data_IF_003514972806
#
_entry.id   IF_003514972806
#
_cell.length_a   1.000
_cell.length_b   1.000
_cell.length_c   1.000
_cell.angle_alpha   90.00
_cell.angle_beta   90.00
_cell.angle_gamma   90.00
#
_symmetry.space_group_name_H-M   'P 1'
#
loop_
_entity.id
_entity.type
_entity.pdbx_description
1 polymer ?
#
# COMPACT_ATOMS: atom_id res chain seq x y z
N UNK A 1 32.23 -52.98 -8.22
CA UNK A 1 32.29 -52.20 -6.91
C UNK A 1 32.45 -51.09 -7.37
N UNK A 2 32.64 -50.41 -8.57
CA UNK A 2 33.08 -49.07 -8.64
C UNK A 2 31.24 -48.27 -9.04
N UNK A 3 30.42 -49.30 -9.62
CA UNK A 3 29.14 -48.70 -9.86
C UNK A 3 28.30 -47.99 -9.26
N UNK A 4 28.13 -49.32 -7.95
CA UNK A 4 26.93 -49.00 -6.82
C UNK A 4 27.58 -47.17 -5.91
N UNK A 5 28.92 -47.16 -5.94
CA UNK A 5 29.47 -46.06 -5.33
C UNK A 5 29.04 -45.07 -6.16
N UNK A 6 29.72 -44.91 -7.21
CA UNK A 6 29.13 -44.06 -8.20
C UNK A 6 27.58 -43.57 -8.59
N UNK A 7 26.89 -44.61 -8.43
CA UNK A 7 25.40 -44.19 -8.45
C UNK A 7 24.87 -43.59 -7.05
N UNK A 8 25.51 -43.99 -5.90
CA UNK A 8 24.98 -43.48 -4.88
C UNK A 8 25.66 -42.21 -4.47
N UNK A 9 26.24 -41.70 -5.25
CA UNK A 9 26.87 -40.35 -5.26
C UNK A 9 26.00 -39.36 -6.44
N UNK A 10 25.98 -39.77 -7.66
CA UNK A 10 24.65 -39.57 -8.10
C UNK A 10 23.23 -39.00 -7.76
N UNK A 11 22.34 -40.10 -6.97
CA UNK A 11 21.64 -40.23 -6.23
C UNK A 11 22.02 -38.94 -5.14
N UNK A 12 22.84 -38.94 -4.36
CA UNK A 12 23.14 -38.04 -3.32
C UNK A 12 23.11 -36.67 -4.07
N UNK A 13 23.75 -36.42 -5.21
CA UNK A 13 24.18 -35.18 -5.46
C UNK A 13 22.75 -34.46 -6.04
N UNK A 14 22.03 -35.30 -6.81
CA UNK A 14 20.32 -35.55 -7.43
C UNK A 14 19.78 -34.40 -5.89
N UNK A 15 19.41 -35.75 -4.50
CA UNK A 15 18.78 -34.88 -3.76
C UNK A 15 19.63 -33.43 -3.47
N UNK A 16 20.53 -33.04 -3.16
CA UNK A 16 21.13 -31.88 -2.63
C UNK A 16 21.02 -30.97 -3.74
N UNK A 17 20.43 -30.97 -4.93
CA UNK A 17 20.24 -29.80 -6.21
C UNK A 17 18.79 -29.70 -5.81
N UNK A 18 17.58 -30.77 -5.66
CA UNK A 18 16.15 -30.93 -5.54
C UNK A 18 16.42 -30.06 -3.86
N UNK A 19 16.85 -30.28 -2.77
CA UNK A 19 16.79 -29.37 -1.84
C UNK A 19 16.93 -28.11 -1.74
N UNK A 20 18.29 -27.53 -2.80
CA UNK A 20 19.07 -26.53 -3.03
C UNK A 20 17.68 -25.20 -3.48
N UNK A 21 17.10 -26.20 -4.80
CA UNK A 21 15.92 -25.80 -5.04
C UNK A 21 14.72 -25.15 -4.86
N UNK A 22 14.51 -26.49 -3.72
CA UNK A 22 13.02 -26.08 -2.66
C UNK A 22 13.51 -24.70 -2.01
N UNK A 23 14.80 -24.75 -1.39
CA UNK A 23 14.93 -23.75 -0.27
C UNK A 23 15.31 -22.39 -1.08
N UNK A 24 15.49 -22.19 -2.23
CA UNK A 24 15.77 -21.21 -2.76
C UNK A 24 14.22 -20.66 -3.30
N UNK A 25 13.25 -21.30 -3.58
CA UNK A 25 11.71 -21.19 -3.96
C UNK A 25 11.20 -20.70 -2.97
N UNK A 26 11.38 -21.71 -1.75
CA UNK A 26 10.68 -20.52 -0.41
C UNK A 26 11.10 -19.36 -0.28
N UNK A 27 12.46 -19.38 0.25
CA UNK A 27 12.99 -17.81 0.34
C UNK A 27 11.85 -17.11 -0.57
N UNK A 28 12.38 -16.56 -1.75
CA UNK A 28 12.21 -16.40 -2.63
C UNK A 28 10.47 -15.91 -2.63
N UNK A 29 9.60 -16.90 -2.15
CA UNK A 29 8.54 -16.62 -1.92
C UNK A 29 8.04 -15.96 -0.45
N UNK A 30 8.56 -16.26 0.34
CA UNK A 30 8.74 -15.22 1.71
C UNK A 30 8.97 -13.89 1.12
N UNK A 31 9.95 -13.33 0.23
CA UNK A 31 10.27 -12.08 0.31
C UNK A 31 10.04 -11.30 -0.39
N UNK A 32 8.51 -12.18 -1.39
CA UNK A 32 7.48 -11.81 -1.95
C UNK A 32 6.47 -11.26 -0.83
N UNK A 33 6.27 -12.22 -0.09
CA UNK A 33 5.10 -11.97 1.24
C UNK A 33 5.76 -10.83 2.20
N UNK A 34 6.52 -10.70 2.69
CA UNK A 34 7.18 -9.39 3.31
C UNK A 34 7.02 -7.91 2.20
N UNK A 35 7.45 -8.45 0.89
CA UNK A 35 7.25 -7.11 0.31
C UNK A 35 5.88 -6.65 0.26
N UNK A 36 4.81 -7.74 -0.02
CA UNK A 36 3.80 -7.38 -0.15
C UNK A 36 2.67 -6.65 0.99
N UNK A 37 3.29 -7.55 2.42
CA UNK A 37 2.86 -6.74 3.33
C UNK A 37 3.41 -5.40 4.06
N UNK A 38 5.01 -5.18 3.36
CA UNK A 38 5.04 -4.45 3.57
C UNK A 38 4.07 -3.14 2.70
N UNK A 39 4.52 -3.10 0.96
CA UNK A 39 3.19 -2.28 0.62
C UNK A 39 1.88 -1.73 0.87
N UNK A 40 1.54 -3.14 1.50
CA UNK A 40 0.17 -2.92 1.84
C UNK A 40 -0.08 -1.99 3.02
N UNK A 41 0.84 -2.43 4.49
CA UNK A 41 1.02 -1.53 5.62
C UNK A 41 1.32 0.14 5.39
N UNK A 42 2.38 0.47 3.92
CA UNK A 42 2.49 1.62 3.76
C UNK A 42 1.26 2.35 2.85
N UNK A 43 0.76 1.36 1.94
CA UNK A 43 -1.06 2.25 1.21
C UNK A 43 -1.36 2.78 2.59
N UNK A 44 -2.08 2.04 3.60
CA UNK A 44 -2.83 1.72 4.14
C UNK A 44 -2.84 3.60 5.57
N UNK A 45 -1.17 3.29 5.90
CA UNK A 45 -1.05 4.65 6.72
C UNK A 45 -0.95 5.67 5.99
N UNK A 46 -0.32 5.66 4.06
CA UNK A 46 -0.17 6.54 3.52
C UNK A 46 -1.78 7.12 3.23
N UNK A 47 -3.01 6.00 3.40
CA UNK A 47 -4.26 6.59 3.08
C UNK A 47 -4.70 7.79 4.47
N UNK A 48 -4.35 6.88 5.48
CA UNK A 48 -4.89 7.17 6.75
C UNK A 48 -4.48 9.01 6.87
N UNK A 49 -3.69 9.00 6.68
CA UNK A 49 -2.38 10.18 6.86
C UNK A 49 -3.12 11.51 5.53
N UNK A 50 -3.16 10.87 4.24
CA UNK A 50 -3.90 11.88 3.68
C UNK A 50 -5.49 11.82 3.92
N UNK A 51 -6.31 11.56 4.78
CA UNK A 51 -7.76 11.27 5.38
C UNK A 51 -7.63 12.59 6.49
N UNK A 52 -6.26 12.19 7.06
CA UNK A 52 -6.33 13.37 8.25
C UNK A 52 -5.70 14.73 7.84
N UNK A 53 -5.27 15.02 6.76
CA UNK A 53 -4.60 16.04 6.35
C UNK A 53 -6.16 16.89 5.98
N UNK A 54 -6.64 15.85 5.47
CA UNK A 54 -8.37 16.96 4.86
C UNK A 54 -9.12 16.97 5.82
N UNK A 55 -9.42 15.89 7.25
CA UNK A 55 -9.77 16.27 7.99
C UNK A 55 -9.74 17.75 9.32
N UNK A 56 -8.44 17.84 9.15
CA UNK A 56 -7.79 18.80 9.74
C UNK A 56 -8.20 20.41 9.00
N UNK A 57 -8.05 20.31 7.49
CA UNK A 57 -8.50 21.31 6.88
C UNK A 57 -10.34 21.58 6.92
N UNK A 58 -10.49 20.57 6.99
CA UNK A 58 -12.76 20.53 6.82
C UNK A 58 -12.80 20.74 8.17
N UNK A 59 -11.82 20.89 9.63
CA UNK A 59 -12.36 21.25 10.75
C UNK A 59 -12.20 22.89 11.08
N UNK A 60 -10.78 22.94 10.23
CA UNK A 60 -10.23 24.29 10.53
C UNK A 60 -11.61 25.84 9.45
N UNK A 61 -11.90 25.11 8.35
CA UNK A 61 -12.74 26.03 7.35
C UNK A 61 -14.22 25.87 7.24
N UNK A 62 -14.88 26.69 7.50
CA UNK A 62 -16.32 26.73 7.13
C UNK A 62 -16.56 26.59 6.01
N UNK A 63 -15.74 25.97 4.94
CA UNK A 63 -15.99 25.16 3.57
C UNK A 63 -16.79 24.58 3.22
N UNK A 64 -17.74 24.30 2.42
CA UNK A 64 -18.50 23.54 1.68
C UNK A 64 -17.62 22.43 1.31
N UNK A 65 -18.18 21.03 1.75
CA UNK A 65 -17.38 19.90 1.51
C UNK A 65 -16.80 19.54 0.24
N UNK A 66 -18.26 19.78 -0.60
CA UNK A 66 -17.80 19.70 -2.05
C UNK A 66 -16.89 20.73 -2.80
N UNK A 67 -16.44 21.89 -1.77
CA UNK A 67 -15.69 22.45 -2.81
C UNK A 67 -13.98 22.05 -1.91
N UNK A 68 -14.24 21.78 -0.81
CA UNK A 68 -12.99 21.17 0.22
C UNK A 68 -12.28 20.01 -0.84
N UNK A 69 -12.75 18.90 -1.09
CA UNK A 69 -12.71 18.06 -1.92
C UNK A 69 -12.03 18.39 -3.42
N UNK A 70 -12.59 19.47 -3.71
CA UNK A 70 -11.87 19.97 -5.51
C UNK A 70 -10.87 21.12 -5.11
N UNK A 71 -10.41 21.83 -3.93
CA UNK A 71 -9.55 22.54 -3.82
C UNK A 71 -7.63 21.49 -3.97
N UNK A 72 -7.11 22.40 -5.21
CA UNK A 72 -6.05 21.88 -5.77
C UNK A 72 -4.92 21.74 -4.34
N UNK A 73 -5.33 22.76 -3.43
CA UNK A 73 -4.27 22.86 -2.24
C UNK A 73 -4.93 21.87 -1.40
N UNK A 74 -5.74 21.45 -0.75
CA UNK A 74 -6.25 19.82 -0.41
C UNK A 74 -6.13 19.02 -0.45
N UNK A 75 -6.18 18.79 -2.39
CA UNK A 75 -5.93 17.53 -3.09
C UNK A 75 -4.22 17.60 -2.52
N UNK A 76 -3.56 18.36 -2.86
CA UNK A 76 -2.01 18.40 -2.84
C UNK A 76 -1.57 18.05 -1.47
N UNK A 77 -2.29 18.70 -0.07
CA UNK A 77 -1.40 18.85 0.84
C UNK A 77 -1.44 17.35 1.41
N UNK A 78 -3.17 16.55 1.03
CA UNK A 78 -3.33 15.38 1.37
C UNK A 78 -2.29 14.24 0.76
N UNK A 79 -1.57 14.43 -1.00
CA UNK A 79 -0.50 14.23 -1.30
C UNK A 79 0.55 13.98 -0.77
N UNK A 80 1.13 15.30 -0.25
CA UNK A 80 2.22 15.19 0.74
C UNK A 80 2.18 14.48 1.81
N UNK A 81 1.12 15.11 2.62
CA UNK A 81 1.11 13.69 3.65
C UNK A 81 1.28 12.26 3.44
N UNK A 82 0.34 11.85 2.14
CA UNK A 82 0.67 10.22 2.14
C UNK A 82 1.82 9.96 1.23
N UNK A 83 2.66 10.50 0.60
CA UNK A 83 3.88 10.50 0.06
C UNK A 83 5.14 10.26 1.64
N UNK A 84 4.77 11.40 2.51
CA UNK A 84 5.61 11.36 3.84
C UNK A 84 5.40 10.15 4.78
N UNK A 85 4.34 9.50 4.50
CA UNK A 85 3.92 8.13 5.27
C UNK A 85 4.17 7.03 4.52
N UNK A 86 4.03 7.36 3.21
CA UNK A 86 4.24 6.58 1.91
C UNK A 86 5.71 5.72 2.17
N UNK A 87 6.82 6.93 2.43
CA UNK A 87 7.89 6.61 2.53
C UNK A 87 8.84 6.34 3.80
N UNK A 88 8.25 6.60 5.04
CA UNK A 88 8.35 5.93 6.11
C UNK A 88 8.09 4.36 6.26
N UNK A 89 7.58 3.52 5.72
CA UNK A 89 6.67 2.58 5.74
C UNK A 89 7.50 1.75 4.49
N UNK A 90 8.61 2.52 3.39
CA UNK A 90 9.33 1.93 2.72
C UNK A 90 8.64 1.72 0.71
N UNK A 91 7.55 2.19 0.62
CA UNK A 91 7.01 2.46 -0.43
C UNK A 91 7.52 3.77 -0.87
N UNK A 92 7.71 3.54 -2.87
CA UNK A 92 8.26 4.32 -3.78
C UNK A 92 7.88 5.28 -3.93
N UNK A 93 6.40 5.88 -4.01
CA UNK A 93 5.80 7.02 -4.55
C UNK A 93 4.19 6.68 -4.92
N UNK A 94 3.49 7.64 -4.19
CA UNK A 94 2.36 7.70 -4.85
C UNK A 94 1.88 8.14 -6.08
N UNK A 95 0.67 7.56 -6.38
CA UNK A 95 0.75 7.38 -7.91
C UNK A 95 -0.58 8.66 -8.16
N UNK A 96 -1.44 8.22 -7.60
CA UNK A 96 -2.88 9.45 -7.57
C UNK A 96 -3.56 9.19 -6.13
N UNK A 97 -3.84 10.44 -5.59
CA UNK A 97 -4.91 11.00 -4.91
C UNK A 97 -5.89 11.29 -5.33
N UNK A 98 -7.53 11.06 -5.11
CA UNK A 98 -8.50 12.01 -5.04
C UNK A 98 -9.08 11.74 -4.01
N UNK A 99 -9.66 13.14 -3.82
CA UNK A 99 -10.45 13.14 -2.56
C UNK A 99 -12.19 13.31 -3.40
N UNK A 100 -13.07 12.78 -2.77
CA UNK A 100 -14.47 12.73 -2.71
C UNK A 100 -15.82 13.05 -2.05
N UNK A 101 -16.63 13.14 -1.96
CA UNK A 101 -18.11 13.04 -1.38
C UNK A 101 -18.88 12.16 -1.34
N UNK A 102 -18.78 11.07 -0.33
CA UNK A 102 -19.41 9.55 -0.20
C UNK A 102 -20.47 9.89 0.46
N UNK A 103 -21.92 9.90 0.12
CA UNK A 103 -22.97 9.87 1.22
C UNK A 103 -22.41 10.76 1.51
N UNK A 104 -22.43 11.01 3.14
CA UNK A 104 -22.27 11.23 3.94
C UNK A 104 -20.79 11.46 4.87
N UNK A 105 -19.66 11.02 4.10
CA UNK A 105 -18.40 10.79 4.62
C UNK A 105 -17.36 11.78 3.21
N UNK A 106 -16.30 12.26 3.61
CA UNK A 106 -14.89 12.74 2.82
C UNK A 106 -14.09 11.45 2.37
N UNK A 107 -14.54 10.78 1.57
CA UNK A 107 -13.00 9.64 1.21
C UNK A 107 -12.28 10.62 0.28
N UNK A 108 -10.79 9.69 0.83
CA UNK A 108 -9.72 9.81 0.28
C UNK A 108 -9.09 8.41 -0.35
N UNK A 109 -9.08 8.18 -1.78
CA UNK A 109 -8.26 7.43 -2.56
C UNK A 109 -7.35 7.65 -2.86
N UNK A 110 -6.13 6.38 -2.94
CA UNK A 110 -4.67 6.65 -2.90
C UNK A 110 -4.42 5.55 -4.28
N UNK A 111 -3.59 5.58 -5.15
CA UNK A 111 -3.07 4.66 -5.95
C UNK A 111 -1.70 4.38 -5.20
N UNK A 112 -1.39 3.36 -4.81
CA UNK A 112 0.18 2.72 -4.35
C UNK A 112 0.72 1.27 -4.80
N UNK A 113 1.68 1.68 -5.65
CA UNK A 113 2.00 0.10 -6.66
C UNK A 113 1.04 -0.37 -6.74
N UNK A 114 0.40 0.29 -7.79
CA UNK A 114 -1.44 -0.24 -8.55
C UNK A 114 -2.21 -0.40 -7.54
N UNK A 115 -1.90 -0.75 -6.36
CA UNK A 115 -3.21 -0.82 -5.30
C UNK A 115 -4.35 0.22 -4.92
N UNK A 116 -5.33 0.31 -4.54
CA UNK A 116 -6.32 1.18 -4.15
C UNK A 116 -6.47 1.13 -2.93
N UNK A 117 -6.13 2.09 -2.22
CA UNK A 117 -6.02 2.36 -0.68
C UNK A 117 -7.63 3.71 -1.02
N UNK A 118 -8.17 3.32 0.40
CA UNK A 118 -9.19 4.13 1.07
C UNK A 118 -9.54 4.64 2.44
N UNK A 119 -9.78 5.75 2.79
CA UNK A 119 -10.05 6.41 4.11
C UNK A 119 -10.83 7.27 3.68
N UNK A 120 -11.55 7.64 4.60
CA UNK A 120 -12.52 8.60 5.10
C UNK A 120 -13.25 8.78 6.36
N UNK A 121 -13.66 9.84 6.73
CA UNK A 121 -14.54 10.65 7.70
C UNK A 121 -15.65 10.53 7.96
N UNK A 122 -16.42 11.13 8.79
CA UNK A 122 -17.75 11.10 8.55
C UNK A 122 -17.83 13.01 8.63
N UNK A 123 -18.51 13.39 7.14
CA UNK A 123 -18.92 15.01 6.47
C UNK A 123 -20.73 14.50 6.42
N UNK A 124 -21.44 14.80 7.19
CA UNK A 124 -22.67 14.59 7.28
C UNK A 124 -23.18 15.59 5.87
N UNK A 125 -22.54 16.91 5.64
CA UNK A 125 -22.76 17.49 4.76
C UNK A 125 -22.27 17.35 3.27
N UNK A 126 -21.72 16.30 3.14
CA UNK A 126 -21.67 15.70 1.67
C UNK A 126 -23.00 15.06 1.35
N UNK A 127 -23.66 14.77 1.99
CA UNK A 127 -25.16 14.18 1.67
C UNK A 127 -25.84 15.15 0.74
N UNK A 128 -26.35 14.43 -0.93
CA UNK A 128 -27.32 15.34 -1.47
C UNK A 128 -28.42 15.20 -0.56
N UNK A 129 -28.81 16.77 -0.35
CA UNK A 129 -30.18 16.83 0.11
C UNK A 129 -31.33 15.99 -0.86
#
# INVERSE_FOLDING_TARGET
MTDERGQAVLVAVLALAIAATAIIGIRAAQDRIVIAARAQRAGEAAVEAAAQAVADRYGAHAVAPRDLVNDPRVVEAARVAAVELARENGASGVEQVQLMCAKNRIEARLVLNGYSHHAGFSAPECSPY
#
